data_IF_107143369269
#
_entry.id   IF_107143369269
#
_cell.length_a   1.000
_cell.length_b   1.000
_cell.length_c   1.000
_cell.angle_alpha   90.00
_cell.angle_beta   90.00
_cell.angle_gamma   90.00
#
_symmetry.space_group_name_H-M   'P 1'
#
loop_
_entity.id
_entity.type
_entity.pdbx_description
1 polymer ?
#
# COMPACT_ATOMS: atom_id res chain seq x y z
N UNK A 1 4.16 12.59 1.34
CA UNK A 1 4.06 13.96 0.78
C UNK A 1 4.17 14.01 -0.97
N UNK A 2 3.29 14.84 -1.36
CA UNK A 2 3.41 14.82 -3.05
C UNK A 2 4.45 16.62 -3.36
N UNK A 3 5.02 16.61 -2.16
CA UNK A 3 6.10 17.62 -2.44
C UNK A 3 7.07 17.57 -3.32
N UNK A 4 7.59 16.29 -3.12
CA UNK A 4 8.74 15.84 -4.04
C UNK A 4 8.25 15.23 -4.90
N UNK A 5 8.64 15.35 -6.12
CA UNK A 5 8.35 14.55 -7.37
C UNK A 5 9.64 13.29 -7.13
N UNK A 6 8.82 12.22 -7.68
CA UNK A 6 9.43 11.02 -7.60
C UNK A 6 11.36 11.32 -8.64
N UNK A 7 12.03 10.77 -7.72
CA UNK A 7 13.57 10.78 -8.53
C UNK A 7 13.44 9.77 -9.77
N UNK A 8 13.93 10.16 -10.86
CA UNK A 8 14.41 9.76 -12.01
C UNK A 8 14.83 8.00 -11.69
N UNK A 9 15.20 7.39 -10.39
CA UNK A 9 15.56 6.41 -10.39
C UNK A 9 14.97 5.70 -9.21
N UNK A 10 13.82 6.22 -8.88
CA UNK A 10 12.90 5.62 -8.39
C UNK A 10 11.88 4.73 -9.44
N UNK A 11 12.07 3.29 -8.93
CA UNK A 11 11.51 2.21 -9.66
C UNK A 11 11.30 1.32 -9.01
N UNK A 12 10.39 1.73 -7.81
CA UNK A 12 9.82 0.42 -7.12
C UNK A 12 8.99 1.63 -5.80
N UNK A 13 7.98 1.00 -5.07
CA UNK A 13 7.80 1.26 -4.42
C UNK A 13 7.77 -0.14 -2.92
N UNK A 14 7.89 0.05 -2.12
CA UNK A 14 7.37 -0.83 -0.85
C UNK A 14 6.57 -0.60 0.45
N UNK A 15 6.33 -1.17 0.62
CA UNK A 15 5.15 -1.84 1.86
C UNK A 15 6.32 -2.31 2.89
N UNK A 16 6.07 -1.66 4.52
CA UNK A 16 7.17 -1.81 5.09
C UNK A 16 6.60 -2.04 6.81
N UNK A 17 7.03 -3.04 7.29
CA UNK A 17 6.91 -3.07 8.91
C UNK A 17 7.86 -2.72 9.64
N UNK A 18 7.93 -1.97 10.73
CA UNK A 18 9.52 -1.77 11.58
C UNK A 18 8.32 -2.31 13.27
N UNK A 19 9.70 -3.07 13.73
CA UNK A 19 9.25 -2.95 15.21
C UNK A 19 10.25 -2.22 15.80
N UNK A 20 9.91 -1.62 16.81
CA UNK A 20 10.51 -0.74 17.47
C UNK A 20 10.72 -1.07 19.27
N UNK A 21 11.83 -0.64 19.56
CA UNK A 21 11.77 -1.35 21.14
C UNK A 21 12.37 -0.02 21.40
N UNK A 22 11.51 0.37 22.66
CA UNK A 22 11.65 1.71 22.84
C UNK A 22 12.54 1.74 24.16
N UNK A 23 12.50 0.52 24.98
CA UNK A 23 13.80 1.01 25.78
C UNK A 23 15.33 0.43 25.42
N UNK A 24 15.49 -0.37 24.03
CA UNK A 24 16.64 -0.53 23.81
C UNK A 24 16.81 0.54 22.59
N UNK A 25 15.92 1.46 22.37
CA UNK A 25 15.79 2.75 21.44
C UNK A 25 16.72 2.09 19.94
N UNK A 26 16.14 0.79 19.72
CA UNK A 26 16.42 -0.03 18.31
C UNK A 26 15.16 0.05 17.16
N UNK A 27 15.11 -0.07 16.28
CA UNK A 27 14.29 -0.19 15.29
C UNK A 27 14.71 -1.19 14.23
N UNK A 28 13.89 -2.12 13.53
CA UNK A 28 13.98 -3.70 13.18
C UNK A 28 13.21 -3.60 11.85
N UNK A 29 13.67 -3.66 10.32
CA UNK A 29 12.46 -3.95 9.47
C UNK A 29 12.42 -5.54 9.57
N UNK A 30 11.32 -5.99 10.04
CA UNK A 30 10.47 -7.26 10.03
C UNK A 30 10.03 -7.56 8.93
N UNK A 31 9.33 -6.97 7.70
CA UNK A 31 8.91 -7.22 7.02
C UNK A 31 8.99 -6.42 5.88
N UNK A 32 8.83 -6.67 4.64
CA UNK A 32 8.92 -5.87 3.68
C UNK A 32 7.89 -7.14 2.64
N UNK A 33 7.87 -5.64 1.24
CA UNK A 33 7.19 -6.07 0.03
C UNK A 33 6.94 -5.12 -1.05
N UNK A 34 6.98 -5.55 -2.50
CA UNK A 34 6.92 -4.61 -3.39
C UNK A 34 8.41 -4.42 -4.22
N UNK A 35 9.40 -4.42 -3.88
CA UNK A 35 10.80 -4.32 -4.80
C UNK A 35 10.89 -5.04 -5.83
N UNK A 36 10.55 -6.17 -5.75
CA UNK A 36 10.24 -7.05 -6.71
C UNK A 36 9.01 -7.00 -7.53
N UNK A 37 8.51 -6.67 -7.73
CA UNK A 37 7.14 -6.06 -8.16
C UNK A 37 7.76 -5.06 -9.27
N UNK A 38 8.64 -4.81 -8.78
CA UNK A 38 9.13 -3.02 -9.61
C UNK A 38 8.37 -1.86 -10.15
N UNK A 39 8.43 -1.62 -11.59
CA UNK A 39 7.24 -0.33 -12.28
C UNK A 39 5.61 -0.85 -11.40
N UNK A 40 5.60 -1.71 -12.32
CA UNK A 40 3.78 -2.11 -12.57
C UNK A 40 3.37 -2.12 -10.66
N UNK A 41 4.17 -2.35 -9.79
CA UNK A 41 3.38 -1.88 -8.68
C UNK A 41 4.29 -0.46 -7.89
N UNK A 42 4.64 0.04 -8.43
CA UNK A 42 5.16 1.48 -8.10
C UNK A 42 3.83 2.78 -7.98
N UNK A 43 3.86 2.99 -7.12
CA UNK A 43 2.60 4.18 -6.46
C UNK A 43 3.23 5.43 -6.39
N UNK A 44 3.60 6.33 -6.61
CA UNK A 44 4.31 7.63 -6.85
C UNK A 44 3.79 8.11 -5.71
N UNK A 45 1.89 8.78 -5.72
CA UNK A 45 1.39 9.13 -5.06
C UNK A 45 0.19 8.56 -4.04
N UNK A 46 0.05 8.41 -2.64
CA UNK A 46 -0.93 7.73 -1.77
C UNK A 46 -0.99 6.28 -1.91
N UNK A 47 -0.55 5.87 -0.81
CA UNK A 47 -0.64 4.32 -0.31
C UNK A 47 -0.69 3.96 0.89
N UNK A 48 -1.14 2.77 1.65
CA UNK A 48 -1.28 2.47 2.62
C UNK A 48 -0.68 0.98 2.85
N UNK A 49 -0.10 0.72 4.11
CA UNK A 49 0.11 -0.66 4.73
C UNK A 49 -0.46 -0.56 6.21
N UNK A 50 -1.07 -1.33 6.02
CA UNK A 50 -1.85 -1.26 7.94
C UNK A 50 -2.05 -3.10 8.52
N UNK A 51 -1.14 -2.99 9.33
CA UNK A 51 -1.45 -4.26 10.37
C UNK A 51 -3.23 -4.40 11.18
N UNK A 52 -3.14 -5.77 10.51
CA UNK A 52 -4.96 -6.00 11.32
C UNK A 52 -4.80 -6.96 12.11
N UNK A 53 -4.87 -6.52 13.55
CA UNK A 53 -4.52 -7.39 14.89
C UNK A 53 -5.28 -8.14 14.48
N UNK A 54 -6.58 -8.24 14.59
CA UNK A 54 -7.62 -9.39 14.44
C UNK A 54 -7.51 -10.25 13.42
N UNK A 55 -7.27 -10.19 12.43
CA UNK A 55 -6.87 -11.21 11.49
C UNK A 55 -5.68 -11.56 11.34
N UNK A 56 -4.65 -11.08 12.24
CA UNK A 56 -3.06 -11.33 12.22
C UNK A 56 -2.56 -10.79 10.56
N UNK A 57 -2.72 -10.20 9.68
CA UNK A 57 -2.36 -9.58 8.58
C UNK A 57 -2.16 -8.51 8.52
N UNK A 58 -1.58 -8.74 7.23
CA UNK A 58 -1.15 -6.91 6.59
C UNK A 58 -2.43 -6.81 5.42
N UNK A 59 -2.49 -5.51 5.60
CA UNK A 59 -3.46 -5.15 4.17
C UNK A 59 -2.59 -4.06 3.55
N UNK A 60 -2.19 -3.51 2.21
CA UNK A 60 -1.83 -3.03 1.42
C UNK A 60 -2.01 -2.56 0.54
N UNK A 61 -2.62 -0.83 0.30
CA UNK A 61 -2.74 -0.67 -1.13
C UNK A 61 -1.54 0.10 -1.93
N UNK A 62 -1.70 -0.45 -2.97
CA UNK A 62 -1.08 0.64 -4.24
C UNK A 62 -1.63 1.75 -4.83
N UNK A 63 -2.02 2.55 -4.53
CA UNK A 63 -3.18 3.65 -5.26
C UNK A 63 -3.33 3.81 -6.32
N UNK A 64 -1.93 4.04 -6.94
CA UNK A 64 -1.36 4.58 -8.44
C UNK A 64 -0.20 4.01 -8.71
N UNK A 65 -0.18 2.26 -8.67
CA UNK A 65 0.20 1.49 -8.83
C UNK A 65 0.15 1.27 -10.80
N UNK A 66 1.91 1.15 -11.18
CA UNK A 66 1.91 1.51 -12.51
C UNK A 66 1.63 2.98 -13.21
N UNK A 67 1.39 3.88 -12.32
CA UNK A 67 1.48 5.05 -12.89
C UNK A 67 2.88 5.85 -13.56
N UNK A 68 3.05 6.40 -14.55
CA UNK A 68 3.84 7.29 -15.41
C UNK A 68 3.37 9.29 -14.65
N UNK A 69 3.78 9.48 -14.34
CA UNK A 69 3.58 11.06 -13.83
C UNK A 69 4.60 11.78 -14.39
N UNK A 70 3.74 12.60 -15.49
CA UNK A 70 4.77 13.77 -15.94
C UNK A 70 4.95 15.42 -14.64
N UNK A 71 6.44 15.77 -14.16
CA UNK A 71 6.93 16.59 -13.39
C UNK A 71 6.46 17.97 -13.66
N UNK A 72 6.65 18.26 -14.99
CA UNK A 72 6.72 19.92 -15.27
C UNK A 72 5.11 19.88 -15.03
N UNK A 73 4.00 19.01 -15.42
CA UNK A 73 2.34 19.33 -15.34
C UNK A 73 1.68 18.96 -14.22
N UNK A 74 2.41 17.70 -13.88
CA UNK A 74 2.44 17.50 -12.55
C UNK A 74 0.76 16.51 -12.74
N UNK A 75 0.52 15.73 -13.96
CA UNK A 75 -0.48 15.63 -14.67
C UNK A 75 0.09 13.65 -14.75
N UNK A 76 -0.88 12.44 -14.60
CA UNK A 76 -0.64 11.51 -14.57
C UNK A 76 -0.57 11.48 -16.23
N UNK A 77 0.63 10.65 -17.25
CA UNK A 77 0.63 10.27 -18.40
C UNK A 77 0.37 8.68 -19.19
N UNK A 78 -0.05 7.79 -18.10
CA UNK A 78 -0.66 6.82 -17.94
C UNK A 78 -1.52 6.09 -16.92
N UNK A 79 -2.53 5.97 -16.85
CA UNK A 79 -3.55 5.52 -15.94
C UNK A 79 -3.21 4.48 -15.27
N UNK A 80 -3.38 4.82 -13.91
CA UNK A 80 -2.83 4.15 -12.42
C UNK A 80 -3.98 2.65 -12.44
N UNK A 81 -3.08 1.61 -12.03
CA UNK A 81 -3.98 0.23 -11.91
C UNK A 81 -3.73 -0.48 -10.41
N UNK A 82 -4.41 0.58 -9.87
CA UNK A 82 -4.35 0.11 -8.06
C UNK A 82 -4.32 -1.00 -7.93
N UNK A 83 -3.25 -1.77 -6.24
CA UNK A 83 -3.57 -3.39 -5.92
C UNK A 83 -4.69 -3.00 -4.51
N UNK A 84 -4.90 -3.83 -4.45
CA UNK A 84 -5.82 -3.85 -3.55
C UNK A 84 -4.94 -5.49 -2.70
N UNK A 85 -4.18 -5.98 -1.98
CA UNK A 85 -3.98 -6.99 -1.07
C UNK A 85 -4.21 -7.19 0.21
N UNK A 86 -4.33 -8.29 0.27
CA UNK A 86 -3.52 -8.97 2.01
C UNK A 86 -2.71 -10.68 2.11
N UNK A 87 -1.87 -9.69 3.08
CA UNK A 87 -1.12 -11.10 3.45
C UNK A 87 -0.95 -11.33 4.50
N UNK A 88 -1.03 -12.84 4.66
CA UNK A 88 -0.70 -13.50 6.23
C UNK A 88 0.24 -12.88 6.69
N UNK A 89 0.30 -12.57 8.25
CA UNK A 89 1.56 -11.73 8.72
C UNK A 89 3.06 -13.36 8.39
N UNK A 90 3.92 -11.98 8.22
CA UNK A 90 5.21 -12.85 7.61
C UNK A 90 5.27 -13.48 6.37
N UNK A 91 3.97 -13.17 5.55
CA UNK A 91 4.33 -13.66 4.07
C UNK A 91 4.83 -13.43 3.35
N UNK A 92 5.31 -13.26 2.22
CA UNK A 92 6.52 -13.15 1.31
C UNK A 92 5.15 -13.01 -0.18
N UNK A 93 4.04 -13.90 -0.21
CA UNK A 93 2.97 -13.50 -1.49
C UNK A 93 1.81 -13.25 -0.80
N UNK A 94 1.10 -12.32 -1.15
CA UNK A 94 -0.07 -11.94 -0.70
C UNK A 94 -1.47 -13.27 -0.97
N UNK A 95 -1.89 -13.28 0.36
CA UNK A 95 -3.39 -14.51 -0.07
C UNK A 95 -4.48 -14.04 -1.15
N UNK A 96 -4.58 -12.92 -1.09
CA UNK A 96 -5.54 -11.94 -1.67
C UNK A 96 -4.69 -10.74 -2.31
N UNK A 97 -5.10 -10.69 -3.86
CA UNK A 97 -4.57 -9.46 -4.65
C UNK A 97 -5.94 -9.34 -5.76
N UNK A 98 -6.42 -7.98 -5.74
CA UNK A 98 -7.39 -7.34 -6.34
C UNK A 98 -6.50 -6.31 -7.33
N UNK A 99 -6.33 -6.73 -8.37
CA UNK A 99 -5.90 -5.32 -9.66
C UNK A 99 -7.21 -4.53 -9.94
N UNK A 100 -7.27 -3.14 -9.81
CA UNK A 100 -8.15 -2.12 -10.58
C UNK A 100 -7.53 -1.95 -11.70
N UNK A 101 -8.60 -1.71 -12.89
CA UNK A 101 -7.80 -1.13 -14.05
C UNK A 101 -8.16 0.03 -14.56
N UNK A 102 -7.06 0.93 -15.03
CA UNK A 102 -7.70 2.04 -15.41
C UNK A 102 -8.54 3.51 -14.24
N UNK A 103 -7.96 3.29 -13.20
CA UNK A 103 -8.68 3.74 -12.24
C UNK A 103 -7.73 4.79 -11.18
N UNK A 104 -8.13 5.59 -10.65
CA UNK A 104 -7.05 6.79 -9.88
C UNK A 104 -7.77 6.25 -8.53
N UNK A 105 -6.62 5.29 -7.44
CA UNK A 105 -7.56 4.97 -6.30
C UNK A 105 -6.93 6.73 -4.96
N UNK A 106 -7.44 6.75 -3.81
CA UNK A 106 -6.76 8.13 -3.04
C UNK A 106 -6.78 6.82 -1.71
N UNK A 107 -7.40 5.87 -1.57
CA UNK A 107 -7.54 5.31 -0.13
C UNK A 107 -8.76 4.10 -0.15
N UNK A 108 -8.53 2.95 0.43
CA UNK A 108 -8.87 1.95 0.41
C UNK A 108 -8.69 1.09 2.07
N UNK A 109 -9.93 0.93 2.59
CA UNK A 109 -9.98 0.64 3.90
C UNK A 109 -10.65 -0.56 4.16
N UNK A 110 -10.48 -2.16 4.61
CA UNK A 110 -11.05 -3.01 4.95
C UNK A 110 -11.83 -2.91 6.31
N UNK A 111 -12.85 -3.17 6.06
CA UNK A 111 -14.25 -3.18 7.01
C UNK A 111 -14.60 -4.69 7.46
N UNK A 112 -15.43 -5.11 8.62
CA UNK A 112 -15.96 -6.32 8.93
C UNK A 112 -17.44 -6.08 8.54
N UNK A 113 -18.26 -6.33 7.72
CA UNK A 113 -19.25 -6.38 7.37
C UNK A 113 -20.34 -6.28 8.47
N UNK A 114 -19.84 -7.97 9.22
CA UNK A 114 -20.37 -8.25 10.60
C UNK A 114 -20.65 -6.57 11.73
N UNK A 115 -19.59 -6.76 12.20
CA UNK A 115 -19.27 -5.19 12.72
C UNK A 115 -19.84 -3.89 12.36
N UNK A 116 -19.83 -3.58 11.09
CA UNK A 116 -20.94 -2.58 10.37
C UNK A 116 -22.12 -2.73 10.58
N UNK A 117 -22.79 -4.28 10.36
CA UNK A 117 -24.02 -4.44 10.44
C UNK A 117 -24.57 -4.57 12.06
N UNK A 118 -24.18 -5.04 12.90
CA UNK A 118 -23.74 -5.18 14.35
C UNK A 118 -23.93 -3.75 14.94
N UNK A 119 -23.65 -2.51 14.66
CA UNK A 119 -23.57 -1.19 15.11
C UNK A 119 -25.18 -0.37 14.49
N UNK A 120 -26.16 -1.34 14.18
CA UNK A 120 -27.47 -1.32 14.18
C UNK A 120 -28.08 -1.00 15.07
N UNK A 121 -28.18 0.75 15.41
CA UNK A 121 -29.46 1.18 15.74
C UNK A 121 -29.39 1.20 17.58
N UNK A 122 -28.95 2.03 17.65
CA UNK A 122 -29.31 2.75 19.54
C UNK A 122 -29.90 3.94 19.59
#
# INVERSE_FOLDING_TARGET
GMEQPPLPEMKYSRSVVYKIDQKKMTVEQIWAYGKERGHDWYSPVTSLTEYQADKNSIFVYSATAGASFDMASGAFTSAPNPYIEEFKWGAKEPSVEIQLKNCTGYQAWPFSVEKALSQEVK
#
